data_IF_052586669065
#
_entry.id   IF_052586669065
#
_cell.length_a   1.000
_cell.length_b   1.000
_cell.length_c   1.000
_cell.angle_alpha   90.00
_cell.angle_beta   90.00
_cell.angle_gamma   90.00
#
_symmetry.space_group_name_H-M   'P 1'
#
loop_
_entity.id
_entity.type
_entity.pdbx_description
1 polymer ?
#
# COMPACT_ATOMS: atom_id res chain seq x y z
N UNK A 1 1.16 0.44 38.18
CA UNK A 1 1.84 2.11 38.34
C UNK A 1 2.16 2.43 36.83
N UNK A 2 1.02 3.05 36.39
CA UNK A 2 0.63 3.16 35.20
C UNK A 2 2.11 4.08 34.04
N UNK A 3 2.28 3.23 33.27
CA UNK A 3 2.21 3.74 32.04
C UNK A 3 1.60 3.71 30.76
N UNK A 4 1.69 5.56 30.40
CA UNK A 4 0.30 5.90 29.86
C UNK A 4 -0.01 4.73 28.46
N UNK A 5 -1.41 4.88 27.70
CA UNK A 5 -1.36 4.08 26.60
C UNK A 5 -0.62 5.19 25.55
N UNK A 6 0.21 5.33 25.07
CA UNK A 6 1.32 5.79 23.85
C UNK A 6 0.64 6.13 22.52
N UNK A 7 -0.01 7.46 22.82
CA UNK A 7 -1.34 7.61 21.61
C UNK A 7 -0.85 7.29 19.93
N UNK A 8 -1.60 6.01 19.72
CA UNK A 8 -1.17 5.94 18.60
C UNK A 8 -1.34 7.07 17.50
N UNK A 9 -0.52 7.87 16.90
CA UNK A 9 -0.62 8.93 15.97
C UNK A 9 -1.71 9.69 15.28
N UNK A 10 -2.02 10.32 16.30
CA UNK A 10 -2.97 11.77 15.40
C UNK A 10 -1.75 12.67 16.14
N UNK A 11 -0.87 12.71 15.41
CA UNK A 11 -0.23 14.49 15.85
C UNK A 11 0.37 14.66 14.24
N UNK A 12 -0.28 15.38 13.10
CA UNK A 12 0.12 16.42 12.41
C UNK A 12 -0.61 17.84 12.91
N UNK A 13 -0.64 18.27 14.25
CA UNK A 13 -1.18 19.21 14.48
C UNK A 13 -0.16 20.02 15.29
N UNK A 14 1.24 19.69 15.65
CA UNK A 14 2.36 20.22 17.27
C UNK A 14 3.00 21.34 16.56
N UNK A 15 2.80 21.68 15.11
CA UNK A 15 4.03 21.99 14.22
C UNK A 15 3.11 23.57 13.06
N UNK A 16 1.97 23.33 12.71
CA UNK A 16 1.07 24.07 12.19
C UNK A 16 0.57 25.39 12.04
N UNK A 17 0.97 26.09 13.27
CA UNK A 17 0.60 27.33 13.66
C UNK A 17 1.40 28.23 13.12
N UNK A 18 2.70 28.17 12.54
CA UNK A 18 3.84 28.67 11.53
C UNK A 18 3.83 27.99 10.47
N UNK A 19 3.18 27.13 10.09
CA UNK A 19 3.80 26.67 8.91
C UNK A 19 3.21 27.53 7.18
N UNK A 20 3.70 27.96 6.35
CA UNK A 20 3.41 28.77 4.91
C UNK A 20 2.06 27.76 5.05
N UNK A 21 0.80 29.08 4.18
CA UNK A 21 -0.46 28.79 3.72
C UNK A 21 -0.12 28.13 2.59
N UNK A 22 0.57 27.93 1.77
CA UNK A 22 1.37 27.27 0.85
C UNK A 22 1.55 25.65 0.72
N UNK A 23 2.06 25.37 1.94
CA UNK A 23 2.58 23.56 2.40
C UNK A 23 0.81 23.15 3.27
N UNK A 24 0.23 23.95 3.59
CA UNK A 24 -0.47 23.40 4.51
C UNK A 24 -1.87 23.33 3.31
N UNK A 25 -1.73 23.85 2.31
CA UNK A 25 -2.99 24.02 1.15
C UNK A 25 -1.97 22.78 0.32
N UNK A 26 -1.14 22.18 -0.22
CA UNK A 26 -0.43 21.38 -0.91
C UNK A 26 -0.62 20.20 0.34
N UNK A 27 -0.82 19.92 1.44
CA UNK A 27 -0.56 18.54 2.28
C UNK A 27 -2.55 18.41 2.15
N UNK A 28 -3.10 19.00 1.96
CA UNK A 28 -4.59 18.71 2.04
C UNK A 28 -4.77 18.36 0.20
N UNK A 29 -4.38 18.94 -0.34
CA UNK A 29 -4.86 18.56 -2.07
C UNK A 29 -4.28 16.97 -1.83
N UNK A 30 -2.89 16.81 -1.58
CA UNK A 30 -2.46 15.25 -1.80
C UNK A 30 -3.09 14.31 -0.83
N UNK A 31 -3.85 14.84 0.37
CA UNK A 31 -4.49 14.35 1.65
C UNK A 31 -5.87 13.71 0.32
N UNK A 32 -6.47 14.99 -0.19
CA UNK A 32 -7.66 14.46 -1.40
C UNK A 32 -7.72 13.79 -2.19
N UNK A 33 -6.22 13.89 -2.98
CA UNK A 33 -5.97 13.30 -4.17
C UNK A 33 -5.85 11.46 -3.86
N UNK A 34 -5.26 11.67 -2.68
CA UNK A 34 -5.34 10.02 -2.21
C UNK A 34 -6.39 9.06 -1.62
N UNK A 35 -7.30 10.02 -1.21
CA UNK A 35 -8.74 9.58 -0.89
C UNK A 35 -9.78 9.37 -2.07
N UNK A 36 -9.43 9.84 -3.01
CA UNK A 36 -10.32 9.72 -4.21
C UNK A 36 -9.67 8.77 -4.90
N UNK A 37 -8.20 8.77 -5.33
CA UNK A 37 -7.73 7.60 -6.05
C UNK A 37 -7.85 5.97 -5.62
N UNK A 38 -8.05 6.12 -4.24
CA UNK A 38 -8.73 4.68 -3.55
C UNK A 38 -9.72 4.26 -3.68
N UNK A 39 -10.89 5.38 -3.90
CA UNK A 39 -12.27 4.98 -3.95
C UNK A 39 -12.46 4.84 -5.39
N UNK A 40 -11.62 4.98 -6.41
CA UNK A 40 -11.65 5.14 -7.97
C UNK A 40 -10.96 3.94 -8.18
N UNK A 41 -9.51 3.26 -7.20
CA UNK A 41 -9.36 1.99 -7.32
C UNK A 41 -10.11 0.68 -7.10
N UNK A 42 -10.77 0.96 -5.90
CA UNK A 42 -12.30 0.07 -5.19
C UNK A 42 -13.08 -0.35 -6.18
N UNK A 43 -13.43 0.89 -6.99
CA UNK A 43 -14.28 0.56 -8.26
C UNK A 43 -13.62 -0.25 -9.83
N UNK A 44 -12.03 -0.12 -9.49
CA UNK A 44 -11.34 -0.71 -10.86
C UNK A 44 -11.20 -2.56 -10.26
N UNK A 45 -11.84 -3.13 -9.61
CA UNK A 45 -11.02 -4.49 -8.81
C UNK A 45 -12.52 -5.13 -9.46
N UNK A 46 -14.04 -4.41 -10.29
CA UNK A 46 -14.87 -4.92 -10.90
C UNK A 46 -14.18 -5.57 -12.40
N UNK A 47 -13.69 -4.06 -13.51
CA UNK A 47 -13.57 -4.77 -14.41
C UNK A 47 -12.16 -5.64 -14.42
N UNK A 48 -10.99 -5.55 -13.69
CA UNK A 48 -10.04 -6.69 -13.39
C UNK A 48 -10.43 -8.30 -13.13
N UNK A 49 -11.37 -7.84 -12.57
CA UNK A 49 -11.81 -9.73 -12.11
C UNK A 49 -12.62 -10.13 -13.47
N UNK A 50 -13.45 -9.40 -13.95
CA UNK A 50 -14.05 -9.67 -15.19
C UNK A 50 -13.03 -10.05 -16.60
N UNK A 51 -12.43 -9.14 -16.58
CA UNK A 51 -10.71 -9.52 -17.94
C UNK A 51 -10.40 -11.04 -17.37
N UNK A 52 -9.81 -10.90 -16.12
CA UNK A 52 -9.29 -12.56 -15.29
C UNK A 52 -9.97 -13.53 -15.78
N UNK A 53 -11.52 -13.74 -15.28
CA UNK A 53 -12.09 -14.46 -15.70
C UNK A 53 -13.16 -14.92 -16.99
N UNK A 54 -12.78 -13.60 -17.94
CA UNK A 54 -12.68 -13.99 -19.57
C UNK A 54 -11.90 -14.43 -20.48
N UNK A 55 -10.32 -13.93 -19.56
CA UNK A 55 -9.22 -14.56 -20.19
C UNK A 55 -9.45 -16.07 -20.12
N UNK A 56 -9.61 -16.51 -18.70
CA UNK A 56 -9.75 -17.95 -18.10
C UNK A 56 -10.72 -19.04 -19.00
N UNK A 57 -11.55 -18.43 -18.90
CA UNK A 57 -13.27 -19.21 -19.93
C UNK A 57 -12.51 -19.13 -21.32
N UNK A 58 -12.11 -18.11 -21.82
CA UNK A 58 -11.44 -18.03 -23.27
C UNK A 58 -10.39 -19.08 -23.95
N UNK A 59 -9.74 -18.91 -22.81
CA UNK A 59 -8.60 -20.18 -22.56
C UNK A 59 -8.99 -21.82 -22.60
N UNK A 60 -9.86 -21.69 -21.26
CA UNK A 60 -10.45 -23.36 -21.36
C UNK A 60 -11.53 -24.00 -21.86
N UNK A 61 -12.52 -22.79 -21.95
CA UNK A 61 -13.50 -23.31 -23.01
C UNK A 61 -13.91 -23.30 -24.41
N UNK A 62 -13.13 -22.18 -25.03
CA UNK A 62 -12.75 -22.18 -26.54
C UNK A 62 -11.63 -22.71 -27.12
N UNK A 63 -10.62 -22.59 -26.18
CA UNK A 63 -9.19 -23.44 -26.95
C UNK A 63 -8.97 -22.12 -27.71
N UNK A 64 -9.09 -20.65 -27.33
CA UNK A 64 -8.74 -19.90 -28.28
C UNK A 64 -8.06 -19.02 -27.51
N UNK A 65 -6.43 -18.64 -27.42
CA UNK A 65 -6.23 -18.30 -27.03
C UNK A 65 -6.29 -17.07 -27.53
N UNK A 66 -6.11 -15.47 -27.06
CA UNK A 66 -6.30 -14.21 -27.63
C UNK A 66 -5.18 -13.70 -26.93
N UNK A 67 -4.02 -13.39 -27.93
CA UNK A 67 -2.64 -12.82 -27.41
C UNK A 67 -2.43 -11.89 -26.99
N UNK A 68 -3.71 -10.80 -27.35
CA UNK A 68 -3.96 -9.27 -27.08
C UNK A 68 -4.15 -9.31 -25.86
N UNK A 69 -4.80 -10.13 -24.99
CA UNK A 69 -6.00 -10.21 -23.97
C UNK A 69 -4.54 -10.26 -23.02
N UNK A 70 -3.64 -11.07 -22.78
CA UNK A 70 -2.78 -11.24 -21.99
C UNK A 70 -2.06 -9.95 -21.34
N UNK A 71 -1.61 -8.68 -22.68
CA UNK A 71 -0.79 -7.67 -22.23
C UNK A 71 -1.90 -6.92 -21.77
N UNK A 72 -3.06 -7.12 -22.08
CA UNK A 72 -3.93 -6.03 -21.72
C UNK A 72 -3.94 -6.11 -20.00
N UNK A 73 -4.24 -7.55 -19.74
CA UNK A 73 -4.16 -8.23 -18.25
C UNK A 73 -3.07 -8.08 -17.42
N UNK A 74 -2.18 -7.95 -17.74
CA UNK A 74 -0.88 -7.26 -17.14
C UNK A 74 -0.01 -5.88 -17.23
N UNK A 75 -0.80 -5.18 -18.20
CA UNK A 75 -0.59 -3.61 -17.87
C UNK A 75 -1.89 -3.21 -16.82
N UNK A 76 -2.99 -3.39 -17.15
CA UNK A 76 -3.75 -3.74 -15.86
C UNK A 76 -3.47 -3.95 -14.67
N UNK A 77 -3.09 -4.97 -14.45
CA UNK A 77 -2.32 -5.60 -12.68
C UNK A 77 -1.67 -4.33 -12.52
N UNK A 78 -0.32 -4.11 -13.34
CA UNK A 78 0.50 -2.84 -13.28
C UNK A 78 0.13 -1.59 -12.43
N UNK A 79 -0.98 -0.98 -13.22
CA UNK A 79 -1.88 0.17 -12.92
C UNK A 79 -2.56 0.20 -11.36
N UNK A 80 -3.63 -1.32 -11.46
CA UNK A 80 -3.72 -1.44 -10.36
C UNK A 80 -2.63 -1.67 -9.03
N UNK A 81 -1.85 -2.23 -9.30
CA UNK A 81 -0.73 -2.24 -7.83
C UNK A 81 -0.08 -0.47 -7.69
N UNK A 82 0.41 0.00 -8.67
CA UNK A 82 0.48 1.29 -8.36
C UNK A 82 -0.38 2.61 -7.74
N UNK A 83 -1.64 2.16 -8.11
CA UNK A 83 -2.64 3.17 -7.72
C UNK A 83 -2.78 2.76 -6.22
N UNK A 84 -3.25 1.32 -6.22
CA UNK A 84 -3.29 0.37 -4.50
C UNK A 84 -2.50 0.61 -4.05
N UNK A 85 -0.72 1.18 -3.94
CA UNK A 85 0.29 1.13 -3.26
C UNK A 85 0.26 2.26 -2.67
N UNK A 86 0.18 3.30 -3.68
CA UNK A 86 -0.27 4.89 -3.35
C UNK A 86 -1.50 4.97 -2.31
N UNK A 87 -2.52 4.52 -2.52
CA UNK A 87 -3.62 4.53 -1.37
C UNK A 87 -3.02 3.74 -0.57
N UNK A 88 -2.53 2.73 -0.07
CA UNK A 88 -1.95 2.06 1.07
C UNK A 88 -1.25 2.82 1.96
N UNK A 89 0.18 3.95 0.94
CA UNK A 89 0.74 4.36 1.60
C UNK A 89 0.18 5.71 2.33
N UNK A 90 -1.00 6.50 1.51
CA UNK A 90 -1.75 7.55 2.45
C UNK A 90 -2.12 6.80 3.47
N UNK A 91 -2.74 5.83 4.00
CA UNK A 91 -3.38 5.17 5.22
C UNK A 91 -2.13 4.65 6.25
N UNK A 92 -0.64 4.85 5.83
CA UNK A 92 0.22 4.03 6.33
C UNK A 92 -0.05 2.35 6.66
N UNK A 93 -0.70 2.05 5.49
CA UNK A 93 -0.66 0.74 6.28
C UNK A 93 -0.22 -0.29 4.98
N UNK A 94 0.88 0.72 4.14
CA UNK A 94 1.71 0.49 3.32
C UNK A 94 2.91 -0.23 3.94
N UNK A 95 3.32 -1.63 4.88
CA UNK A 95 4.09 -2.11 5.60
C UNK A 95 4.19 -1.63 6.96
N UNK A 96 3.01 -1.87 7.94
CA UNK A 96 3.14 -1.96 9.43
C UNK A 96 3.75 -2.79 9.99
N UNK A 97 4.89 -2.59 9.27
CA UNK A 97 6.16 -3.52 10.62
C UNK A 97 6.02 -3.18 12.22
N UNK A 98 6.01 -1.55 11.57
CA UNK A 98 6.29 -0.78 13.03
C UNK A 98 4.88 -1.57 14.48
N UNK A 99 4.16 -2.21 13.66
CA UNK A 99 2.93 -2.88 15.05
C UNK A 99 3.46 -3.70 15.64
N UNK A 100 4.11 -4.79 14.66
CA UNK A 100 4.88 -5.77 14.92
C UNK A 100 6.10 -5.50 16.02
N UNK A 101 6.59 -4.57 14.96
CA UNK A 101 8.15 -4.77 16.16
C UNK A 101 7.79 -3.36 17.15
N UNK A 102 7.13 -2.42 17.48
CA UNK A 102 6.58 -1.90 18.53
C UNK A 102 6.15 -2.56 19.83
N UNK A 103 6.22 -3.97 19.24
CA UNK A 103 5.50 -4.42 20.37
C UNK A 103 6.50 -5.41 20.91
N UNK A 104 8.00 -5.37 20.30
CA UNK A 104 9.26 -6.24 20.52
C UNK A 104 10.29 -5.49 21.26
N UNK A 105 10.83 -6.57 22.01
CA UNK A 105 11.61 -5.95 22.56
C UNK A 105 12.98 -5.51 22.20
N UNK A 106 13.72 -4.14 22.50
CA UNK A 106 15.32 -4.17 22.07
C UNK A 106 15.98 -5.55 21.50
N UNK A 107 15.95 -6.11 22.55
CA UNK A 107 16.85 -7.32 22.23
C UNK A 107 16.69 -8.18 21.15
N UNK A 108 15.14 -8.66 21.09
CA UNK A 108 14.20 -9.52 20.04
C UNK A 108 14.75 -8.34 18.55
N UNK A 109 14.47 -7.29 18.41
CA UNK A 109 14.46 -6.93 17.55
C UNK A 109 16.28 -6.64 16.90
N UNK A 110 16.64 -7.03 17.52
CA UNK A 110 18.22 -6.85 17.21
C UNK A 110 18.71 -8.46 16.95
N UNK A 111 18.29 -9.14 17.39
CA UNK A 111 18.28 -10.88 17.20
C UNK A 111 17.90 -10.93 15.71
N UNK A 112 16.48 -10.51 15.56
CA UNK A 112 16.21 -10.77 14.12
C UNK A 112 16.57 -9.89 12.81
N UNK A 113 17.37 -8.16 13.22
CA UNK A 113 17.80 -8.07 12.58
C UNK A 113 19.18 -8.56 12.09
N UNK A 114 20.25 -8.87 12.64
CA UNK A 114 21.29 -9.81 12.95
C UNK A 114 21.01 -10.91 12.16
N UNK A 115 19.95 -12.16 12.48
CA UNK A 115 19.83 -13.26 12.29
C UNK A 115 19.55 -12.90 9.93
N UNK A 116 18.70 -11.77 9.55
CA UNK A 116 18.27 -11.51 8.44
C UNK A 116 19.17 -11.27 7.69
N UNK A 117 20.12 -10.13 8.65
CA UNK A 117 21.60 -9.16 7.81
C UNK A 117 22.13 -10.50 7.37
N UNK A 118 23.00 -11.51 8.19
CA UNK A 118 23.61 -12.48 8.08
C UNK A 118 22.68 -13.86 6.86
N UNK A 119 21.44 -13.98 6.79
CA UNK A 119 20.61 -15.09 5.87
C UNK A 119 20.18 -14.54 4.37
N UNK A 120 20.21 -12.97 4.45
CA UNK A 120 20.03 -12.32 2.84
C UNK A 120 20.77 -11.47 2.60
N UNK A 121 21.80 -11.13 3.17
CA UNK A 121 22.87 -10.63 2.49
C UNK A 121 23.93 -11.31 2.18
N UNK A 122 24.71 -12.43 3.02
CA UNK A 122 25.31 -13.30 2.73
C UNK A 122 25.29 -14.44 1.88
N UNK A 123 23.93 -14.79 0.98
CA UNK A 123 24.22 -15.44 0.32
C UNK A 123 23.85 -14.95 -1.54
#
# INVERSE_FOLDING_TARGET
MECSPENVQETPAGGLHNAPRALAKTIRIIDGLSIVSGKIVGWFIFPMVFSLVFEVVARYLFNAPTIWAGDVSQILYGMFFMLGSAYALQRQQHIRTDFIYGKWSIRTRGMVDAALYILFYFP
#
